data_IF_463024027014
#
_entry.id   IF_463024027014
#
_cell.length_a   1.000
_cell.length_b   1.000
_cell.length_c   1.000
_cell.angle_alpha   90.00
_cell.angle_beta   90.00
_cell.angle_gamma   90.00
#
_symmetry.space_group_name_H-M   'P 1'
#
loop_
_entity.id
_entity.type
_entity.pdbx_description
1 polymer ?
#
# COMPACT_ATOMS: atom_id res chain seq x y z
N UNK A 1 6.96 -21.63 -9.63
CA UNK A 1 5.46 -20.76 -10.21
C UNK A 1 5.97 -19.49 -9.47
N UNK A 2 5.22 -18.74 -10.42
CA UNK A 2 6.00 -16.97 -9.72
C UNK A 2 4.36 -16.52 -8.97
N UNK A 3 4.20 -16.52 -7.98
CA UNK A 3 2.43 -15.60 -7.27
C UNK A 3 2.98 -14.38 -7.40
N UNK A 4 2.52 -13.58 -8.00
CA UNK A 4 2.74 -12.00 -7.58
C UNK A 4 1.99 -11.12 -6.82
N UNK A 5 2.68 -10.37 -6.58
CA UNK A 5 2.50 -9.21 -4.96
C UNK A 5 1.06 -9.13 -5.21
N UNK A 6 0.45 -8.90 -4.29
CA UNK A 6 -0.91 -7.72 -4.14
C UNK A 6 -0.27 -6.37 -4.92
N UNK A 7 -1.60 -5.72 -5.77
CA UNK A 7 -1.18 -4.57 -5.87
C UNK A 7 -1.86 -3.41 -5.27
N UNK A 8 -0.99 -2.49 -4.78
CA UNK A 8 -0.95 -1.34 -3.83
C UNK A 8 -0.50 0.14 -4.33
N UNK A 9 -1.55 1.05 -4.42
CA UNK A 9 -1.55 2.35 -5.09
C UNK A 9 -0.07 3.05 -4.55
N UNK A 10 0.61 2.90 -5.48
CA UNK A 10 2.01 4.25 -5.51
C UNK A 10 2.15 5.56 -5.14
N UNK A 11 0.32 5.72 -4.59
CA UNK A 11 0.68 7.21 -4.09
C UNK A 11 0.38 6.92 -2.53
N UNK A 12 -0.74 6.36 -2.18
CA UNK A 12 -0.94 6.20 -0.39
C UNK A 12 -0.62 4.79 -0.15
N UNK A 13 -0.51 3.85 -0.91
CA UNK A 13 0.31 2.60 -0.52
C UNK A 13 -0.33 1.64 0.07
N UNK A 14 -2.08 2.15 0.44
CA UNK A 14 -3.06 1.24 0.49
C UNK A 14 -3.29 -0.05 -0.67
N UNK A 15 -3.96 -1.00 -0.08
CA UNK A 15 -4.60 -2.41 -1.49
C UNK A 15 -5.91 -1.72 -1.61
N UNK A 16 -6.29 -2.36 -2.27
CA UNK A 16 -7.65 -2.50 -3.22
C UNK A 16 -7.54 -1.36 -4.15
N UNK A 17 -6.63 -0.45 -4.55
CA UNK A 17 -7.24 0.83 -5.47
C UNK A 17 -5.64 0.80 -6.08
N UNK A 18 -5.57 1.36 -7.51
CA UNK A 18 -4.31 1.91 -8.08
C UNK A 18 -4.15 3.69 -8.02
N UNK A 19 -3.01 4.12 -8.00
CA UNK A 19 -2.86 5.32 -8.39
C UNK A 19 -4.03 6.48 -8.85
N UNK A 20 -4.36 5.87 -10.10
CA UNK A 20 -5.28 6.62 -10.82
C UNK A 20 -6.53 7.03 -9.94
N UNK A 21 -7.01 5.82 -9.24
CA UNK A 21 -8.26 5.96 -8.55
C UNK A 21 -7.88 5.79 -6.77
N UNK A 22 -6.91 6.66 -6.62
CA UNK A 22 -6.34 7.42 -5.70
C UNK A 22 -6.92 8.64 -5.03
N UNK A 23 -7.76 8.76 -3.77
CA UNK A 23 -8.39 10.09 -3.76
C UNK A 23 -7.92 11.16 -3.27
N UNK A 24 -6.62 10.46 -2.49
CA UNK A 24 -5.14 11.48 -2.12
C UNK A 24 -4.70 12.41 -2.66
N UNK A 25 -4.51 13.72 -2.59
CA UNK A 25 -4.29 14.53 -3.69
C UNK A 25 -2.47 14.44 -3.64
N UNK A 26 -1.63 14.65 -3.01
CA UNK A 26 -0.43 14.32 -2.77
C UNK A 26 0.14 12.92 -2.80
N UNK A 27 1.27 12.91 -3.29
CA UNK A 27 1.77 10.82 -2.97
C UNK A 27 2.22 11.50 -1.52
N UNK A 28 2.07 10.57 -0.57
CA UNK A 28 2.43 10.09 0.66
C UNK A 28 3.75 9.65 0.68
N UNK A 29 4.92 9.41 1.58
CA UNK A 29 6.35 8.82 2.08
C UNK A 29 5.77 7.78 2.14
N UNK A 30 6.92 7.26 1.69
CA UNK A 30 6.63 5.56 2.04
C UNK A 30 6.89 4.82 3.32
N UNK A 31 7.78 6.20 4.15
CA UNK A 31 7.77 5.45 5.65
C UNK A 31 6.55 5.79 6.30
N UNK A 32 6.89 7.03 6.14
CA UNK A 32 6.17 7.59 7.59
C UNK A 32 4.13 8.21 7.33
N UNK A 33 4.11 8.21 5.23
CA UNK A 33 2.97 8.49 5.50
C UNK A 33 2.60 9.82 5.57
N UNK A 34 3.28 10.72 5.58
CA UNK A 34 2.79 12.07 5.57
C UNK A 34 3.57 12.91 4.08
N UNK A 35 2.61 13.91 3.62
CA UNK A 35 2.29 14.75 2.02
C UNK A 35 3.67 15.08 2.22
N UNK A 36 4.47 15.49 3.27
CA UNK A 36 5.47 16.81 3.39
C UNK A 36 6.53 16.80 2.46
N UNK A 37 7.16 15.66 2.44
CA UNK A 37 8.53 15.37 2.20
C UNK A 37 8.95 13.95 1.40
N UNK A 38 9.80 14.26 0.33
CA UNK A 38 10.33 12.92 -0.33
C UNK A 38 10.79 11.89 0.41
N UNK A 39 10.41 10.67 -0.05
CA UNK A 39 11.05 9.60 0.99
C UNK A 39 12.72 9.66 1.43
N UNK A 40 13.62 10.22 0.49
CA UNK A 40 14.81 10.25 0.60
C UNK A 40 15.38 11.03 1.98
N UNK A 41 14.31 12.32 2.54
CA UNK A 41 14.10 13.51 3.14
C UNK A 41 13.67 12.61 4.53
N UNK A 42 13.35 11.51 4.95
CA UNK A 42 12.10 11.05 5.83
C UNK A 42 13.01 10.54 6.99
N UNK A 43 13.39 11.26 7.97
CA UNK A 43 13.76 10.86 9.25
C UNK A 43 12.81 9.70 10.26
N UNK A 44 11.57 9.93 9.65
CA UNK A 44 10.65 9.16 10.44
C UNK A 44 10.52 7.77 10.49
N UNK A 45 10.36 6.68 11.59
CA UNK A 45 10.18 5.34 11.37
C UNK A 45 9.13 5.27 10.48
N UNK A 46 9.41 4.13 9.84
CA UNK A 46 8.81 3.62 8.65
C UNK A 46 7.46 2.83 9.38
N UNK A 47 5.96 2.82 8.56
CA UNK A 47 5.00 2.13 9.03
C UNK A 47 4.13 1.97 7.92
N UNK A 48 3.33 1.05 8.00
CA UNK A 48 2.59 -0.01 6.98
C UNK A 48 1.18 1.09 7.04
N UNK A 49 0.89 1.27 6.20
CA UNK A 49 -0.54 1.98 5.68
C UNK A 49 -1.84 1.10 5.47
N UNK A 50 -1.30 -0.05 5.81
CA UNK A 50 -2.74 -1.00 5.65
C UNK A 50 -2.62 -1.70 7.56
N UNK A 51 -1.55 -1.61 8.37
CA UNK A 51 -1.48 -1.97 9.38
C UNK A 51 -1.16 -1.29 10.59
N UNK A 52 -0.70 0.03 10.29
CA UNK A 52 -0.25 0.99 10.88
C UNK A 52 1.39 0.07 11.82
N UNK A 53 1.53 -0.86 12.11
CA UNK A 53 2.95 -1.32 12.71
C UNK A 53 4.27 -0.57 11.82
N UNK A 54 5.12 -0.81 12.51
CA UNK A 54 6.43 -0.33 12.33
C UNK A 54 7.10 -1.23 10.88
N UNK A 55 6.61 -1.70 10.08
CA UNK A 55 6.99 -2.33 8.91
C UNK A 55 6.79 -1.61 7.62
N UNK A 56 7.67 -1.73 6.24
CA UNK A 56 7.16 -1.17 4.91
C UNK A 56 5.74 -1.48 4.40
N UNK A 57 4.94 -0.55 4.01
CA UNK A 57 3.91 -1.25 3.05
C UNK A 57 4.12 -2.60 2.30
N UNK A 58 3.48 -3.41 2.77
CA UNK A 58 3.63 -4.75 1.38
C UNK A 58 4.47 -5.97 2.36
N UNK A 59 4.64 -5.44 3.60
CA UNK A 59 5.27 -6.51 4.10
C UNK A 59 4.17 -8.05 4.80
N UNK A 60 4.70 -9.16 4.29
CA UNK A 60 4.51 -10.49 4.12
C UNK A 60 3.57 -10.85 5.51
N UNK A 61 3.66 -10.31 6.57
CA UNK A 61 2.44 -10.27 7.54
C UNK A 61 1.83 -9.65 7.94
N UNK A 62 1.29 -8.18 6.99
CA UNK A 62 0.42 -7.78 6.80
C UNK A 62 -0.77 -8.55 6.83
N UNK A 63 -1.93 -8.31 7.58
CA UNK A 63 -3.41 -8.99 7.28
C UNK A 63 -3.83 -8.24 6.15
N UNK A 64 -3.65 -6.84 6.28
CA UNK A 64 -4.40 -6.68 4.56
C UNK A 64 -3.47 -6.95 3.36
N UNK A 65 -1.81 -7.00 3.81
CA UNK A 65 -1.43 -8.26 2.45
C UNK A 65 -1.41 -9.68 2.65
N UNK A 66 -1.93 -10.55 3.35
CA UNK A 66 -2.30 -11.49 3.31
C UNK A 66 -3.61 -11.99 2.84
N UNK A 67 -4.34 -10.66 3.46
CA UNK A 67 -6.00 -10.71 2.50
C UNK A 67 -5.76 -10.29 1.01
N UNK A 68 -5.11 -9.66 0.71
CA UNK A 68 -5.13 -9.28 -1.00
C UNK A 68 -4.12 -10.31 -1.83
N UNK A 69 -3.63 -11.04 -1.12
CA UNK A 69 -2.65 -12.13 -1.82
C UNK A 69 -3.88 -13.40 -1.80
N UNK A 70 -4.44 -13.36 -1.04
CA UNK A 70 -5.07 -14.32 -1.78
C UNK A 70 -6.06 -13.99 -2.60
N UNK A 71 -7.00 -12.53 -2.30
CA UNK A 71 -7.60 -11.75 -3.76
C UNK A 71 -7.12 -11.95 -5.01
N UNK A 72 -5.60 -12.09 -5.20
CA UNK A 72 -5.47 -11.68 -6.27
C UNK A 72 -5.83 -12.45 -7.69
N UNK A 73 -6.36 -13.04 -7.37
CA UNK A 73 -7.29 -14.49 -8.57
C UNK A 73 -8.70 -13.61 -9.26
N UNK A 74 -8.98 -12.72 -8.02
CA UNK A 74 -10.65 -12.36 -8.18
C UNK A 74 -10.44 -10.79 -8.80
N UNK A 75 -10.71 -10.52 -10.15
CA UNK A 75 -10.39 -9.12 -10.96
C UNK A 75 -12.13 -8.93 -10.53
N UNK A 76 -13.00 -9.50 -9.59
CA UNK A 76 -14.36 -8.68 -9.87
C UNK A 76 -13.87 -7.94 -8.23
N UNK A 77 -12.99 -8.00 -7.27
CA UNK A 77 -13.06 -6.82 -6.09
C UNK A 77 -12.53 -5.35 -6.80
N UNK A 78 -11.52 -5.83 -7.76
CA UNK A 78 -10.97 -4.39 -8.27
C UNK A 78 -11.86 -4.02 -8.98
N UNK A 79 -13.03 -4.45 -9.21
CA UNK A 79 -13.98 -2.80 -10.18
C UNK A 79 -15.32 -3.06 -9.37
N UNK A 80 -15.42 -3.25 -8.03
CA UNK A 80 -16.27 -2.85 -7.51
C UNK A 80 -16.35 -1.59 -6.11
N UNK A 81 -14.86 -1.30 -6.15
CA UNK A 81 -14.42 -0.27 -5.34
C UNK A 81 -14.20 0.81 -6.30
#
# INVERSE_FOLDING_TARGET
PYVPQPKMCYKCYQFGHISKFCKTEKKLCVKCLKPEHESSNCSSTTVCANCLQEFQSGHSECLGYMIHKENNGNRLYYLKM
#
